data_IF_673783163277
#
_entry.id   IF_673783163277
#
_cell.length_a   1.000
_cell.length_b   1.000
_cell.length_c   1.000
_cell.angle_alpha   90.00
_cell.angle_beta   90.00
_cell.angle_gamma   90.00
#
_symmetry.space_group_name_H-M   'P 1'
#
loop_
_entity.id
_entity.type
_entity.pdbx_description
1 polymer ?
#
# COMPACT_ATOMS: atom_id res chain seq x y z
N UNK A 1 9.13 22.50 -27.48
CA UNK A 1 7.64 21.76 -28.85
C UNK A 1 8.27 20.10 -28.23
N UNK A 2 7.40 19.18 -28.12
CA UNK A 2 6.74 18.30 -28.35
C UNK A 2 5.30 17.42 -27.87
N UNK A 3 4.83 17.45 -28.56
CA UNK A 3 3.21 17.12 -28.49
C UNK A 3 3.15 14.82 -28.69
N UNK A 4 2.90 14.32 -27.74
CA UNK A 4 2.16 13.23 -28.18
C UNK A 4 0.66 13.00 -28.01
N UNK A 5 -0.11 12.77 -29.10
CA UNK A 5 -1.78 12.99 -28.88
C UNK A 5 -2.05 11.59 -28.62
N UNK A 6 -2.44 11.89 -27.45
CA UNK A 6 -2.74 9.83 -26.76
C UNK A 6 -4.01 9.60 -26.91
N UNK A 7 -4.93 10.64 -27.66
CA UNK A 7 -6.75 10.07 -27.50
C UNK A 7 -6.77 9.04 -28.66
N UNK A 8 -5.88 8.13 -29.30
CA UNK A 8 -6.27 7.02 -30.32
C UNK A 8 -6.37 5.56 -29.74
N UNK A 9 -5.50 5.46 -28.59
CA UNK A 9 -5.08 4.28 -28.29
C UNK A 9 -5.74 3.95 -27.17
N UNK A 10 -5.99 4.71 -26.44
CA UNK A 10 -7.05 4.03 -24.99
C UNK A 10 -8.43 3.93 -24.79
N UNK A 11 -8.88 4.67 -26.01
CA UNK A 11 -10.45 4.92 -26.44
C UNK A 11 -10.78 3.63 -26.63
N UNK A 12 -10.08 2.48 -27.14
CA UNK A 12 -11.02 1.06 -27.85
C UNK A 12 -10.61 -0.22 -26.66
N UNK A 13 -9.97 0.20 -25.86
CA UNK A 13 -9.38 -0.75 -24.72
C UNK A 13 -10.16 -0.67 -23.63
N UNK A 14 -10.97 0.41 -22.98
CA UNK A 14 -11.49 0.32 -21.74
C UNK A 14 -12.87 1.28 -22.60
N UNK A 15 -14.40 0.09 -21.87
CA UNK A 15 -15.72 0.95 -22.34
C UNK A 15 -15.14 2.18 -20.83
N UNK A 16 -14.93 3.59 -21.47
CA UNK A 16 -15.47 4.14 -20.29
C UNK A 16 -16.57 4.98 -20.24
N UNK A 17 -17.11 5.27 -19.12
CA UNK A 17 -18.72 5.72 -19.13
C UNK A 17 -18.15 7.38 -19.19
N UNK A 18 -19.53 7.79 -19.69
CA UNK A 18 -19.23 9.52 -20.12
C UNK A 18 -18.41 10.51 -19.53
N UNK A 19 -19.28 9.98 -17.42
CA UNK A 19 -18.50 11.09 -16.57
C UNK A 19 -16.82 10.04 -16.42
N UNK A 20 -16.54 9.16 -16.75
CA UNK A 20 -14.71 9.37 -16.83
C UNK A 20 -14.05 9.75 -18.30
N UNK A 21 -14.99 9.66 -19.12
CA UNK A 21 -14.19 10.45 -19.99
C UNK A 21 -14.43 11.99 -20.32
N UNK A 22 -15.44 12.58 -19.82
CA UNK A 22 -15.26 14.33 -18.87
C UNK A 22 -13.89 14.06 -18.17
N UNK A 23 -13.80 13.29 -16.77
CA UNK A 23 -13.03 12.63 -16.20
C UNK A 23 -11.82 13.22 -16.52
N UNK A 24 -11.09 12.22 -17.49
CA UNK A 24 -9.91 12.13 -18.14
C UNK A 24 -9.58 13.40 -19.37
N UNK A 25 -10.51 13.92 -19.75
CA UNK A 25 -10.48 15.43 -20.64
C UNK A 25 -10.18 16.50 -19.69
N UNK A 26 -10.85 16.73 -18.44
CA UNK A 26 -10.06 17.99 -17.54
C UNK A 26 -8.80 17.57 -16.97
N UNK A 27 -8.17 15.48 -17.05
CA UNK A 27 -7.06 15.78 -16.54
C UNK A 27 -6.02 15.93 -17.68
N UNK A 28 -6.15 15.50 -19.02
CA UNK A 28 -5.70 16.11 -20.18
C UNK A 28 -5.38 17.02 -20.80
N UNK A 29 -6.39 18.25 -20.26
CA UNK A 29 -5.59 19.64 -20.49
C UNK A 29 -4.41 20.13 -19.65
N UNK A 30 -4.12 21.12 -20.24
CA UNK A 30 -2.48 21.61 -19.52
C UNK A 30 -3.07 22.73 -18.82
N UNK A 31 -2.28 22.52 -17.67
CA UNK A 31 -2.67 23.75 -16.51
C UNK A 31 -1.01 24.41 -16.24
N UNK A 32 -0.89 25.71 -15.76
CA UNK A 32 -0.07 26.10 -14.62
C UNK A 32 -0.52 25.38 -13.01
N UNK A 33 0.69 25.81 -12.60
CA UNK A 33 0.32 24.79 -11.08
C UNK A 33 -0.74 25.67 -10.29
N UNK A 34 -0.66 26.64 -10.65
CA UNK A 34 -2.31 27.36 -9.48
C UNK A 34 -3.41 26.58 -10.43
N UNK A 35 -3.71 26.56 -11.80
CA UNK A 35 -4.83 26.24 -12.46
C UNK A 35 -5.32 24.87 -12.11
N UNK A 36 -3.88 23.56 -12.19
CA UNK A 36 -4.29 22.48 -11.58
C UNK A 36 -4.64 22.14 -9.95
N UNK A 37 -4.40 23.46 -9.15
CA UNK A 37 -4.29 23.28 -8.05
C UNK A 37 -6.33 23.46 -7.86
N UNK A 38 -6.84 24.14 -8.94
CA UNK A 38 -8.12 24.74 -8.55
C UNK A 38 -9.10 23.45 -9.78
N UNK A 39 -8.09 23.22 -10.73
CA UNK A 39 -8.91 21.94 -11.40
C UNK A 39 -8.98 21.15 -10.45
N UNK A 40 -8.58 20.81 -9.54
CA UNK A 40 -8.96 19.46 -8.49
C UNK A 40 -10.26 19.70 -7.43
N UNK A 41 -10.69 20.82 -7.52
CA UNK A 41 -11.92 21.85 -6.94
C UNK A 41 -13.22 20.87 -7.87
N UNK A 42 -13.03 20.56 -8.94
CA UNK A 42 -14.00 20.26 -10.16
C UNK A 42 -14.52 18.57 -10.34
N UNK A 43 -13.08 18.22 -9.37
CA UNK A 43 -13.08 16.84 -9.17
C UNK A 43 -13.92 16.11 -8.20
N UNK A 44 -14.94 14.72 -8.81
CA UNK A 44 -15.87 14.24 -7.28
C UNK A 44 -14.70 13.13 -6.74
N UNK A 45 -14.07 13.44 -5.50
CA UNK A 45 -13.24 12.39 -4.95
C UNK A 45 -13.48 11.17 -4.35
N UNK A 46 -15.19 10.76 -4.62
CA UNK A 46 -15.76 9.48 -4.24
C UNK A 46 -15.52 8.48 -5.28
N UNK A 47 -15.65 8.86 -6.33
CA UNK A 47 -15.29 8.46 -7.79
C UNK A 47 -16.18 7.30 -8.16
N UNK A 48 -17.61 7.18 -7.75
CA UNK A 48 -18.47 6.39 -7.07
C UNK A 48 -18.79 5.96 -8.93
N UNK A 49 -19.23 4.68 -8.62
CA UNK A 49 -19.35 3.98 -10.35
C UNK A 49 -17.70 3.50 -10.87
N UNK A 50 -16.85 4.63 -10.67
CA UNK A 50 -15.82 4.05 -11.36
C UNK A 50 -15.21 2.83 -11.80
N UNK A 51 -14.54 2.43 -12.68
CA UNK A 51 -13.92 1.43 -12.39
C UNK A 51 -12.21 1.64 -11.88
N UNK A 52 -12.00 0.65 -10.88
CA UNK A 52 -10.59 0.75 -9.59
C UNK A 52 -9.96 -0.58 -10.79
N UNK A 53 -10.89 -1.67 -11.24
CA UNK A 53 -10.18 -2.85 -11.65
C UNK A 53 -9.91 -3.03 -12.80
N UNK A 54 -8.99 -2.45 -13.38
CA UNK A 54 -8.42 -2.30 -14.56
C UNK A 54 -6.92 -2.83 -15.17
N UNK A 55 -6.50 -3.78 -15.92
CA UNK A 55 -5.39 -4.48 -16.16
C UNK A 55 -4.72 -5.01 -15.12
N UNK A 56 -3.46 -4.31 -14.57
CA UNK A 56 -2.70 -5.18 -13.64
C UNK A 56 -3.26 -4.96 -12.02
N UNK A 57 -3.74 -3.94 -12.18
CA UNK A 57 -4.92 -3.85 -10.85
C UNK A 57 -5.95 -5.19 -10.69
N UNK A 58 -5.89 -5.95 -11.08
CA UNK A 58 -7.06 -6.59 -11.13
C UNK A 58 -6.18 -8.32 -10.63
N UNK A 59 -4.41 -7.85 -10.45
CA UNK A 59 -4.06 -9.65 -10.34
C UNK A 59 -4.41 -9.95 -8.90
N UNK A 60 -3.99 -9.62 -8.08
CA UNK A 60 -3.55 -9.71 -6.76
C UNK A 60 -4.88 -9.06 -5.66
N UNK A 61 -5.95 -9.39 -4.69
CA UNK A 61 -6.23 -8.80 -3.97
C UNK A 61 -5.47 -8.45 -2.62
N UNK A 62 -5.92 -7.36 -2.41
CA UNK A 62 -4.89 -6.56 -1.62
C UNK A 62 -6.06 -5.28 -0.72
N UNK A 63 -5.76 -5.52 0.59
CA UNK A 63 -6.45 -5.02 1.57
C UNK A 63 -6.18 -3.57 1.58
N UNK A 64 -6.90 -2.43 1.92
CA UNK A 64 -6.57 -1.29 2.27
C UNK A 64 -5.74 -0.53 1.20
N UNK A 65 -6.07 -0.72 -0.04
CA UNK A 65 -5.45 0.07 -1.08
C UNK A 65 -6.57 1.23 -1.58
N UNK A 66 -6.07 2.49 -1.80
CA UNK A 66 -6.53 3.23 -2.54
C UNK A 66 -6.72 2.82 -3.94
N UNK A 67 -7.77 3.86 -4.75
CA UNK A 67 -8.41 3.50 -6.02
C UNK A 67 -7.11 3.82 -7.16
N UNK A 68 -7.58 3.75 -8.25
CA UNK A 68 -6.15 4.42 -9.24
C UNK A 68 -6.44 5.38 -9.66
N UNK A 69 -7.49 6.30 -9.92
CA UNK A 69 -7.79 7.72 -10.24
C UNK A 69 -7.43 8.29 -8.83
N UNK A 70 -6.83 8.45 -8.05
CA UNK A 70 -6.60 8.97 -6.94
C UNK A 70 -4.59 9.23 -7.59
N UNK A 71 -3.82 8.36 -7.71
CA UNK A 71 -2.93 8.54 -7.87
C UNK A 71 -2.69 8.90 -9.26
N UNK A 72 -3.40 8.80 -10.04
CA UNK A 72 -3.65 9.06 -11.86
C UNK A 72 -4.14 10.69 -11.53
N UNK A 73 -4.41 11.12 -11.05
CA UNK A 73 -5.01 12.51 -10.77
C UNK A 73 -3.72 13.28 -10.61
N UNK A 74 -3.49 13.21 -9.95
CA UNK A 74 -1.82 13.90 -9.46
C UNK A 74 -0.99 13.52 -10.41
N UNK A 75 -0.64 12.49 -11.00
CA UNK A 75 0.54 12.03 -12.10
C UNK A 75 -0.05 13.36 -13.34
N UNK A 76 -1.22 12.89 -13.29
CA UNK A 76 -0.85 13.59 -15.01
C UNK A 76 -1.54 15.07 -14.75
N UNK A 77 -1.88 15.55 -13.96
CA UNK A 77 -1.74 17.19 -13.04
C UNK A 77 -0.30 18.07 -13.09
N UNK A 78 0.13 17.03 -12.44
CA UNK A 78 1.58 17.84 -11.68
C UNK A 78 3.04 17.23 -12.03
N UNK A 79 3.17 16.02 -12.91
CA UNK A 79 4.17 15.50 -13.86
C UNK A 79 4.05 15.65 -15.35
N UNK A 80 5.33 15.52 -15.64
CA UNK A 80 5.84 15.19 -17.22
C UNK A 80 5.85 14.00 -17.50
N UNK A 81 6.25 13.39 -19.01
CA UNK A 81 6.46 12.37 -18.97
C UNK A 81 8.04 12.01 -18.80
N UNK A 82 8.30 11.37 -18.31
CA UNK A 82 9.55 11.21 -17.71
C UNK A 82 10.05 11.53 -16.45
N UNK A 83 9.20 12.16 -15.76
CA UNK A 83 9.35 12.37 -14.43
C UNK A 83 9.29 11.35 -13.25
N UNK A 84 9.76 11.52 -12.22
CA UNK A 84 10.02 10.33 -11.53
C UNK A 84 8.95 10.68 -10.30
N UNK A 85 7.87 9.64 -10.40
CA UNK A 85 6.95 9.32 -9.28
C UNK A 85 7.15 8.50 -8.21
N UNK A 86 6.79 8.62 -6.80
CA UNK A 86 7.63 7.52 -5.93
C UNK A 86 6.05 7.69 -4.69
N UNK A 87 6.36 6.25 -4.27
CA UNK A 87 5.38 5.95 -3.27
C UNK A 87 6.07 5.20 -2.62
N UNK A 88 6.25 5.88 -1.27
CA UNK A 88 7.17 5.35 -0.22
C UNK A 88 6.59 4.08 0.48
N UNK A 89 4.86 3.67 0.79
CA UNK A 89 4.33 2.65 0.98
C UNK A 89 2.99 2.33 -0.21
N UNK A 90 4.10 1.53 -1.33
CA UNK A 90 3.80 1.59 -2.16
C UNK A 90 2.14 -0.25 -2.13
N UNK A 91 2.63 -0.68 -1.05
CA UNK A 91 1.50 -1.65 -1.22
C UNK A 91 1.74 -2.28 -2.59
N UNK A 92 0.34 -2.99 -3.09
CA UNK A 92 0.47 -3.52 -4.04
C UNK A 92 0.71 -2.65 -5.45
N UNK A 93 1.44 -1.59 -5.15
CA UNK A 93 2.06 -0.58 -6.31
C UNK A 93 1.07 -0.08 -7.20
N UNK A 94 -0.33 0.54 -6.64
CA UNK A 94 -1.37 1.38 -7.59
C UNK A 94 -0.71 2.48 -8.31
N UNK A 95 0.12 3.12 -7.51
CA UNK A 95 0.91 4.52 -7.87
C UNK A 95 2.21 3.83 -9.06
N UNK A 96 2.35 3.11 -9.36
CA UNK A 96 3.58 2.82 -9.74
C UNK A 96 2.67 2.44 -11.27
N UNK A 97 2.04 1.26 -11.29
CA UNK A 97 0.98 1.04 -12.65
C UNK A 97 0.68 2.13 -12.93
N UNK A 98 0.04 3.23 -11.86
CA UNK A 98 -0.41 4.64 -13.18
C UNK A 98 0.65 5.13 -13.63
N UNK A 99 1.92 5.64 -12.96
CA UNK A 99 2.77 6.32 -13.27
C UNK A 99 3.19 5.78 -14.41
N UNK A 100 3.33 4.00 -14.94
CA UNK A 100 3.80 3.25 -15.96
C UNK A 100 3.12 3.55 -16.93
N UNK A 101 1.70 3.12 -16.63
CA UNK A 101 0.46 3.36 -17.67
C UNK A 101 0.87 5.00 -18.40
N UNK A 102 1.04 6.08 -17.82
CA UNK A 102 1.26 7.67 -18.45
C UNK A 102 2.76 7.82 -18.38
N UNK A 103 3.81 6.90 -18.72
CA UNK A 103 4.93 7.18 -18.97
C UNK A 103 5.92 7.71 -17.85
N UNK A 104 5.20 7.70 -16.74
CA UNK A 104 6.27 8.21 -15.89
C UNK A 104 7.45 7.13 -15.15
N UNK A 105 8.77 7.43 -15.31
CA UNK A 105 9.05 6.67 -13.99
C UNK A 105 8.59 6.63 -12.73
N UNK A 106 8.97 5.63 -12.11
CA UNK A 106 8.53 5.15 -10.95
C UNK A 106 9.19 4.63 -10.12
N UNK A 107 9.20 4.83 -8.67
CA UNK A 107 10.15 3.92 -7.53
C UNK A 107 8.81 3.78 -6.66
N UNK A 108 8.90 2.87 -6.07
CA UNK A 108 8.28 1.96 -4.90
C UNK A 108 8.68 1.47 -4.22
N UNK A 109 8.82 1.56 -2.96
CA UNK A 109 9.10 1.25 -1.69
C UNK A 109 8.39 0.51 -0.55
N UNK A 110 8.11 -0.82 -0.13
CA UNK A 110 7.09 -1.35 0.63
C UNK A 110 8.26 -2.26 1.36
N UNK A 111 7.51 -2.43 2.98
CA UNK A 111 8.20 -3.32 4.24
C UNK A 111 7.82 -4.82 3.95
N UNK A 112 6.74 -4.98 3.35
CA UNK A 112 6.01 -6.00 2.89
C UNK A 112 6.38 -6.58 2.01
N UNK A 113 7.53 -8.11 1.69
CA UNK A 113 7.98 -8.46 0.70
C UNK A 113 6.87 -9.02 0.04
N UNK A 114 5.47 -9.34 0.20
CA UNK A 114 4.72 -9.88 -0.71
C UNK A 114 4.28 -8.79 -1.51
N UNK A 115 4.07 -7.50 -0.80
CA UNK A 115 3.46 -6.12 -1.53
C UNK A 115 4.72 -5.70 -1.92
N UNK A 116 5.62 -5.90 -2.33
CA UNK A 116 7.04 -5.15 -3.21
C UNK A 116 6.64 -6.61 -4.77
N UNK A 117 6.91 -7.84 -4.15
CA UNK A 117 6.64 -8.82 -5.15
C UNK A 117 5.63 -8.82 -6.30
N UNK A 118 4.25 -8.64 -5.64
CA UNK A 118 2.93 -7.76 -6.32
C UNK A 118 3.15 -6.88 -7.44
N UNK A 119 3.64 -5.78 -6.62
CA UNK A 119 4.08 -4.67 -7.38
C UNK A 119 4.67 -4.77 -8.17
N UNK A 120 5.79 -5.59 -8.15
CA UNK A 120 7.13 -5.84 -9.25
C UNK A 120 6.40 -6.20 -10.57
N UNK A 121 5.24 -7.36 -10.19
CA UNK A 121 4.86 -7.97 -10.85
C UNK A 121 3.64 -7.57 -11.80
N UNK A 122 2.94 -6.15 -11.36
CA UNK A 122 2.24 -5.42 -12.22
C UNK A 122 2.82 -4.03 -12.38
N UNK A 123 3.74 -4.06 -12.87
CA UNK A 123 4.92 -3.15 -13.38
C UNK A 123 5.39 -3.50 -14.35
N UNK A 124 5.88 -5.50 -14.60
CA UNK A 124 6.69 -6.13 -15.17
C UNK A 124 6.51 -6.41 -17.02
N UNK A 125 6.42 -5.91 -17.56
CA UNK A 125 5.87 -6.06 -19.02
C UNK A 125 6.62 -7.48 -19.56
N UNK A 126 5.97 -8.78 -19.86
CA UNK A 126 6.80 -10.11 -20.09
C UNK A 126 6.18 -10.32 -21.15
N UNK A 127 7.10 -10.91 -22.59
CA UNK A 127 6.79 -11.39 -24.01
C UNK A 127 6.46 -12.49 -23.93
N UNK A 128 5.64 -12.21 -24.93
CA UNK A 128 4.58 -13.86 -25.22
C UNK A 128 5.04 -14.82 -25.21
N UNK A 129 6.17 -14.65 -26.10
CA UNK A 129 6.95 -15.92 -26.37
C UNK A 129 7.33 -16.68 -24.63
N UNK A 130 7.64 -16.17 -23.90
CA UNK A 130 7.91 -16.46 -22.00
C UNK A 130 6.90 -16.92 -21.79
N UNK A 131 5.84 -16.04 -22.10
CA UNK A 131 4.65 -17.00 -21.44
C UNK A 131 4.23 -18.32 -21.73
N UNK A 132 4.30 -18.81 -22.81
CA UNK A 132 4.56 -19.87 -23.35
C UNK A 132 5.19 -21.54 -22.49
N UNK A 133 6.72 -20.79 -22.22
CA UNK A 133 7.67 -21.31 -22.13
C UNK A 133 6.82 -21.96 -20.37
N UNK A 134 6.59 -20.95 -19.58
CA UNK A 134 5.72 -21.36 -18.53
C UNK A 134 4.49 -22.44 -18.26
N UNK A 135 4.09 -22.31 -19.39
CA UNK A 135 2.60 -23.39 -20.02
C UNK A 135 3.35 -24.49 -19.59
N UNK A 136 4.27 -24.55 -20.89
CA UNK A 136 5.28 -26.12 -20.79
C UNK A 136 5.86 -26.37 -19.92
N UNK A 137 6.35 -25.56 -19.07
CA UNK A 137 6.57 -26.57 -17.96
C UNK A 137 5.59 -26.55 -16.64
N UNK A 138 4.20 -26.12 -16.64
CA UNK A 138 3.43 -26.42 -16.00
C UNK A 138 3.23 -27.73 -16.73
N UNK A 139 2.75 -28.13 -17.90
CA UNK A 139 2.63 -28.96 -18.66
C UNK A 139 3.16 -30.48 -18.74
N UNK A 140 4.91 -29.75 -18.33
CA UNK A 140 6.19 -31.31 -18.48
C UNK A 140 6.19 -31.48 -16.95
N UNK A 141 5.59 -30.71 -16.01
CA UNK A 141 5.52 -31.47 -14.09
C UNK A 141 5.14 -32.81 -14.72
N UNK A 142 5.98 -33.85 -13.99
CA UNK A 142 5.71 -35.27 -13.82
C UNK A 142 4.77 -35.24 -13.01
N UNK A 143 3.60 -36.04 -12.87
CA UNK A 143 2.89 -36.52 -11.37
C UNK A 143 4.10 -37.40 -10.65
N UNK A 144 5.02 -36.56 -10.45
CA UNK A 144 5.88 -37.46 -9.49
C UNK A 144 5.18 -37.59 -8.28
N UNK A 145 5.39 -38.85 -7.21
CA UNK A 145 5.17 -39.08 -6.02
C UNK A 145 5.63 -38.14 -5.26
N UNK A 146 4.60 -37.15 -4.39
CA UNK A 146 5.13 -36.30 -3.90
C UNK A 146 5.92 -36.92 -2.46
N UNK A 147 6.73 -35.56 -1.98
CA UNK A 147 7.87 -35.79 -1.23
C UNK A 147 7.09 -36.02 0.35
N UNK A 148 6.50 -37.00 0.84
CA UNK A 148 5.62 -37.44 2.29
C UNK A 148 6.42 -36.72 3.19
N UNK A 149 7.65 -36.74 3.34
CA UNK A 149 8.39 -36.33 4.60
C UNK A 149 8.29 -34.63 4.20
N UNK A 150 8.28 -33.96 2.99
CA UNK A 150 8.15 -32.76 2.89
C UNK A 150 6.94 -31.86 2.88
N UNK A 151 5.81 -32.69 2.86
CA UNK A 151 4.42 -32.50 3.12
C UNK A 151 4.46 -32.42 4.78
N UNK A 152 4.81 -33.68 5.22
CA UNK A 152 4.33 -33.77 6.51
C UNK A 152 5.39 -32.88 7.85
N UNK A 153 6.26 -32.08 6.90
CA UNK A 153 7.34 -31.12 7.25
C UNK A 153 6.32 -30.25 7.47
N UNK A 154 5.45 -29.42 6.40
CA UNK A 154 5.03 -28.38 5.78
C UNK A 154 3.91 -28.58 7.01
N UNK A 155 3.11 -29.02 7.42
CA UNK A 155 1.54 -29.16 7.75
C UNK A 155 2.44 -29.23 9.44
N UNK A 156 3.32 -29.36 10.15
CA UNK A 156 3.78 -29.47 11.15
C UNK A 156 4.48 -28.09 11.38
N UNK A 157 4.75 -26.90 10.09
CA UNK A 157 4.94 -26.10 10.68
C UNK A 157 3.68 -24.63 10.45
N UNK A 158 2.82 -25.11 9.96
CA UNK A 158 1.33 -24.59 9.50
C UNK A 158 0.94 -23.87 10.65
N UNK A 159 0.36 -22.74 10.93
CA UNK A 159 0.00 -21.49 12.85
C UNK A 159 -1.04 -23.26 13.03
N UNK A 160 -1.01 -23.03 14.19
CA UNK A 160 -1.58 -23.83 14.81
C UNK A 160 -3.35 -23.21 14.94
N UNK A 161 -4.09 -23.19 13.97
CA UNK A 161 -5.34 -22.13 13.69
C UNK A 161 -6.62 -22.87 12.90
N UNK A 162 -7.67 -22.63 12.93
CA UNK A 162 -8.52 -23.44 12.41
C UNK A 162 -8.65 -23.52 11.20
N UNK A 163 -8.28 -22.23 10.76
CA UNK A 163 -8.13 -22.34 8.98
C UNK A 163 -6.80 -22.72 8.32
N UNK A 164 -5.57 -23.37 9.12
CA UNK A 164 -5.21 -23.86 8.21
C UNK A 164 -5.03 -25.80 7.91
N UNK A 165 -6.53 -25.98 8.32
CA UNK A 165 -7.74 -27.01 8.12
C UNK A 165 -7.81 -26.59 6.74
N UNK A 166 -7.81 -25.88 5.92
CA UNK A 166 -7.96 -25.95 4.82
C UNK A 166 -6.60 -26.83 4.12
N UNK A 167 -5.87 -26.81 4.44
CA UNK A 167 -4.60 -27.40 3.87
C UNK A 167 -4.30 -28.70 4.42
N UNK A 168 -4.97 -29.09 3.53
CA UNK A 168 -5.12 -30.84 3.63
C UNK A 168 -3.78 -31.40 2.68
N UNK A 169 -3.44 -32.48 3.20
CA UNK A 169 -2.28 -33.55 1.85
C UNK A 169 -2.64 -33.13 0.88
N UNK A 170 -3.85 -33.34 0.40
CA UNK A 170 -4.26 -33.44 -1.46
C UNK A 170 -3.75 -31.88 -1.03
N UNK A 171 -3.88 -30.81 -0.48
CA UNK A 171 -3.94 -29.13 -0.85
C UNK A 171 -2.66 -28.98 -0.97
N UNK A 172 -2.07 -29.46 -0.21
CA UNK A 172 -0.51 -29.17 0.32
C UNK A 172 0.31 -29.82 -1.00
N UNK A 173 0.02 -31.12 -1.51
CA UNK A 173 0.92 -31.69 -2.53
C UNK A 173 0.55 -30.55 -3.53
N UNK A 174 -0.75 -30.49 -4.18
CA UNK A 174 -0.71 -29.60 -5.01
C UNK A 174 0.14 -27.99 -5.26
N UNK A 175 -0.01 -27.48 -3.92
CA UNK A 175 0.71 -26.30 -3.78
C UNK A 175 2.45 -26.52 -4.11
N UNK A 176 2.81 -27.39 -3.44
CA UNK A 176 4.11 -27.68 -3.77
C UNK A 176 4.62 -28.16 -5.10
N UNK A 177 3.78 -28.95 -5.47
CA UNK A 177 3.70 -29.05 -7.10
C UNK A 177 4.29 -28.13 -7.99
N UNK A 178 3.12 -27.11 -7.76
CA UNK A 178 3.55 -25.15 -7.92
C UNK A 178 4.50 -24.68 -7.64
N UNK A 179 4.78 -24.73 -6.61
CA UNK A 179 6.05 -23.88 -6.08
C UNK A 179 7.18 -24.76 -6.83
N UNK A 180 7.50 -25.83 -6.89
CA UNK A 180 8.77 -26.95 -7.29
C UNK A 180 8.63 -26.05 -8.91
N UNK A 181 7.69 -26.40 -9.93
CA UNK A 181 7.84 -25.08 -11.06
C UNK A 181 8.52 -24.02 -11.04
N UNK A 182 7.99 -23.35 -10.05
CA UNK A 182 8.44 -21.77 -9.59
C UNK A 182 10.33 -21.69 -9.55
N UNK A 183 10.38 -23.12 -8.64
CA UNK A 183 12.03 -22.85 -8.41
C UNK A 183 12.54 -23.52 -9.39
N UNK A 184 12.16 -24.17 -9.92
CA UNK A 184 12.72 -24.24 -11.45
C UNK A 184 13.03 -23.37 -12.30
N UNK A 185 12.01 -22.47 -12.77
CA UNK A 185 11.97 -21.05 -13.14
C UNK A 185 13.33 -20.44 -12.56
N UNK A 186 12.89 -20.29 -11.66
CA UNK A 186 14.17 -19.48 -10.55
C UNK A 186 15.74 -19.76 -11.14
N UNK A 187 16.10 -21.34 -11.14
CA UNK A 187 17.14 -21.82 -11.00
C UNK A 187 17.64 -20.99 -12.59
N UNK A 188 16.44 -21.80 -13.45
CA UNK A 188 17.28 -21.62 -14.75
C UNK A 188 16.96 -19.76 -15.25
N UNK A 189 16.81 -19.09 -14.32
CA UNK A 189 17.22 -17.85 -14.56
C UNK A 189 15.85 -16.63 -14.91
N UNK A 190 14.52 -17.06 -15.21
CA UNK A 190 13.11 -17.01 -15.42
C UNK A 190 12.43 -16.53 -14.39
N UNK A 191 13.48 -15.31 -14.05
CA UNK A 191 12.65 -14.76 -13.02
C UNK A 191 11.69 -13.79 -13.17
N UNK A 192 11.53 -13.27 -14.43
CA UNK A 192 9.99 -12.75 -14.09
C UNK A 192 8.85 -13.71 -14.30
N UNK A 193 8.89 -14.98 -14.92
CA UNK A 193 7.94 -15.91 -15.24
C UNK A 193 7.64 -16.70 -13.59
N UNK A 194 9.04 -16.80 -12.91
CA UNK A 194 8.71 -16.92 -11.20
C UNK A 194 8.11 -16.20 -10.54
N UNK A 195 8.04 -14.68 -11.08
CA UNK A 195 7.72 -14.04 -10.16
C UNK A 195 6.18 -13.89 -10.40
N UNK A 196 5.75 -13.78 -11.61
CA UNK A 196 4.22 -13.98 -12.34
C UNK A 196 3.53 -15.29 -11.58
N UNK A 197 4.19 -16.20 -11.43
CA UNK A 197 3.36 -17.84 -11.13
C UNK A 197 3.42 -17.51 -9.80
N UNK A 198 4.02 -17.11 -8.76
CA UNK A 198 4.53 -16.91 -7.74
C UNK A 198 2.88 -15.84 -6.87
N UNK A 199 3.23 -14.99 -7.81
CA UNK A 199 2.15 -13.66 -7.72
C UNK A 199 0.10 -14.63 -8.02
N UNK A 200 0.74 -15.48 -8.81
CA UNK A 200 -0.67 -16.25 -9.25
C UNK A 200 -1.12 -17.72 -8.14
N UNK A 201 0.32 -18.16 -7.87
CA UNK A 201 0.05 -18.65 -6.17
C UNK A 201 -0.05 -17.97 -5.28
N UNK A 202 -0.05 -16.93 -4.90
CA UNK A 202 -0.69 -16.49 -3.93
C UNK A 202 -1.77 -15.59 -3.82
N UNK A 203 -2.19 -15.38 -5.29
CA UNK A 203 -3.75 -15.25 -5.50
C UNK A 203 -4.46 -16.51 -4.96
N UNK A 204 -4.36 -17.52 -5.55
CA UNK A 204 -4.61 -18.82 -5.14
C UNK A 204 -4.82 -19.11 -3.67
N UNK A 205 -3.89 -18.50 -3.05
CA UNK A 205 -3.73 -19.08 -1.62
C UNK A 205 -4.83 -18.45 -0.82
N UNK A 206 -4.51 -16.63 -1.17
CA UNK A 206 -5.99 -15.96 -0.55
C UNK A 206 -7.41 -16.49 -1.02
N UNK A 207 -7.71 -16.91 -2.23
CA UNK A 207 -8.67 -17.49 -2.79
C UNK A 207 -9.10 -18.60 -1.86
N UNK A 208 -8.52 -20.27 -1.43
CA UNK A 208 -9.03 -20.79 -0.48
C UNK A 208 -9.28 -20.24 0.78
N UNK A 209 -8.32 -19.49 1.47
CA UNK A 209 -8.18 -18.91 2.51
C UNK A 209 -9.56 -17.71 2.75
N UNK A 210 -9.97 -16.71 2.05
CA UNK A 210 -11.39 -16.51 2.03
C UNK A 210 -12.18 -17.05 2.01
N UNK A 211 -12.45 -18.11 0.94
CA UNK A 211 -13.91 -18.62 0.78
C UNK A 211 -13.56 -20.64 2.07
N UNK A 212 -12.56 -20.65 2.96
CA UNK A 212 -12.50 -21.68 3.21
C UNK A 212 -12.70 -23.11 2.53
N UNK A 213 -12.12 -22.83 1.30
CA UNK A 213 -12.34 -24.03 0.65
C UNK A 213 -10.92 -24.75 0.16
N UNK A 214 -11.00 -26.48 0.47
CA UNK A 214 -9.99 -26.86 -0.36
C UNK A 214 -9.79 -26.91 -1.82
N UNK A 215 -11.09 -26.64 -1.90
CA UNK A 215 -11.65 -26.03 -4.04
C UNK A 215 -10.29 -26.72 -4.87
N UNK A 216 -9.97 -26.90 -6.24
CA UNK A 216 -9.08 -27.04 -7.51
C UNK A 216 -8.13 -25.88 -7.41
N UNK A 217 -7.21 -26.33 -6.81
CA UNK A 217 -5.69 -25.37 -6.65
C UNK A 217 -5.26 -25.11 -7.62
N UNK A 218 -5.10 -26.36 -8.63
CA UNK A 218 -4.53 -26.04 -10.25
C UNK A 218 -5.65 -25.19 -11.10
N UNK A 219 -6.29 -25.64 -11.07
CA UNK A 219 -7.32 -24.53 -12.10
C UNK A 219 -8.15 -23.36 -11.63
N UNK A 220 -7.82 -22.87 -10.00
CA UNK A 220 -7.44 -21.87 -9.89
C UNK A 220 -6.41 -21.23 -9.91
N UNK A 221 -4.97 -21.69 -9.82
CA UNK A 221 -3.98 -20.92 -10.19
C UNK A 221 -4.03 -20.78 -11.34
N UNK A 222 -3.91 -21.41 -12.40
CA UNK A 222 -4.31 -21.50 -14.23
C UNK A 222 -5.10 -20.58 -14.66
N UNK A 223 -6.49 -20.57 -13.27
CA UNK A 223 -7.31 -19.09 -14.06
C UNK A 223 -7.09 -18.08 -13.57
N UNK A 224 -6.17 -17.88 -12.85
CA UNK A 224 -5.43 -16.57 -12.23
C UNK A 224 -4.06 -16.06 -13.17
N UNK A 225 -3.61 -17.14 -13.03
CA UNK A 225 -2.47 -16.75 -14.46
C UNK A 225 -2.98 -16.97 -15.45
N UNK A 226 -3.81 -17.07 -16.48
CA UNK A 226 -4.43 -16.73 -17.79
C UNK A 226 -4.98 -15.30 -17.25
N UNK A 227 -5.61 -14.93 -16.22
CA UNK A 227 -6.21 -13.07 -16.86
C UNK A 227 -5.57 -12.92 -16.20
N UNK A 228 -4.11 -12.72 -15.70
CA UNK A 228 -2.53 -12.07 -15.49
C UNK A 228 -2.12 -11.63 -16.94
N UNK A 229 -1.87 -13.30 -17.98
CA UNK A 229 -1.61 -13.08 -19.35
C UNK A 229 -1.93 -11.95 -20.22
N UNK A 230 -3.52 -12.68 -20.04
CA UNK A 230 -4.40 -11.46 -21.08
C UNK A 230 -4.75 -10.14 -20.51
N UNK A 231 -4.48 -9.46 -19.70
CA UNK A 231 -4.12 -8.05 -19.25
C UNK A 231 -2.28 -7.79 -19.49
N UNK A 232 -1.74 -8.43 -18.80
CA UNK A 232 -0.36 -8.29 -19.07
C UNK A 232 -0.16 -7.54 -21.02
N UNK A 233 -1.15 -8.48 -21.92
CA UNK A 233 -1.08 -8.27 -23.05
C UNK A 233 -1.76 -7.10 -23.34
N UNK A 234 -3.13 -6.57 -22.96
CA UNK A 234 -3.60 -5.37 -23.37
C UNK A 234 -2.66 -4.02 -22.49
N UNK A 235 -1.74 -4.60 -21.51
CA UNK A 235 -1.05 -3.41 -21.03
C UNK A 235 0.56 -3.14 -21.84
N UNK A 236 0.34 -4.07 -22.61
CA UNK A 236 1.89 -4.25 -23.53
C UNK A 236 1.33 -3.44 -24.89
N UNK A 237 0.44 -3.89 -25.18
CA UNK A 237 0.10 -3.02 -26.44
C UNK A 237 -0.44 -1.27 -25.73
N UNK A 238 -0.54 -0.88 -24.95
CA UNK A 238 -0.56 0.62 -24.40
C UNK A 238 1.01 1.07 -24.49
N UNK A 239 1.82 0.27 -23.87
CA UNK A 239 3.29 0.81 -23.10
C UNK A 239 4.14 0.36 -24.51
N UNK A 240 4.38 1.03 -25.55
CA UNK A 240 5.11 1.41 -26.70
C UNK A 240 6.84 1.62 -26.57
N UNK A 241 7.23 2.48 -25.30
CA UNK A 241 8.31 1.88 -24.35
C UNK A 241 8.19 2.86 -22.91
N UNK A 242 8.54 1.59 -22.37
CA UNK A 242 8.32 1.50 -21.02
C UNK A 242 9.22 2.10 -20.00
N UNK A 243 8.33 2.68 -19.43
CA UNK A 243 9.62 3.67 -18.20
C UNK A 243 10.38 3.07 -17.02
N UNK A 244 11.36 3.47 -16.62
CA UNK A 244 12.29 2.83 -15.62
C UNK A 244 11.23 2.99 -14.56
N UNK A 245 10.62 1.75 -13.92
CA UNK A 245 9.75 1.30 -12.49
C UNK A 245 10.96 0.65 -11.59
N UNK A 246 11.26 1.15 -10.48
CA UNK A 246 12.03 0.20 -9.42
C UNK A 246 11.14 0.12 -8.38
N UNK A 247 11.13 -1.08 -7.61
CA UNK A 247 10.50 -1.87 -6.47
C UNK A 247 11.39 -2.02 -5.29
N UNK A 248 11.37 -1.34 -4.21
CA UNK A 248 12.34 -1.75 -3.14
C UNK A 248 11.86 -2.00 -2.10
N UNK A 249 12.37 -3.56 -1.42
CA UNK A 249 11.71 -3.94 -0.15
C UNK A 249 12.82 -3.33 1.24
N UNK A 250 12.38 -2.05 1.47
CA UNK A 250 12.90 -1.74 2.61
C UNK A 250 12.41 -0.72 3.63
N UNK A 251 12.10 -0.12 4.52
CA UNK A 251 12.03 1.07 5.23
C UNK A 251 11.60 2.16 4.80
N UNK A 252 10.77 2.73 5.42
CA UNK A 252 10.35 3.82 4.42
C UNK A 252 10.55 4.95 5.62
N UNK A 253 11.07 4.72 7.05
CA UNK A 253 12.01 6.12 7.52
C UNK A 253 13.39 6.06 7.06
N UNK A 254 13.50 5.14 6.32
CA UNK A 254 15.57 5.36 5.37
C UNK A 254 15.19 4.75 3.75
N UNK A 255 14.36 5.58 2.99
CA UNK A 255 14.65 5.92 1.49
C UNK A 255 15.82 5.29 1.10
N UNK A 256 15.90 4.49 0.35
CA UNK A 256 17.22 3.93 -0.34
C UNK A 256 17.15 4.55 -1.93
N UNK A 257 16.64 6.08 -2.08
CA UNK A 257 16.22 7.12 -2.99
C UNK A 257 17.30 8.32 -2.88
N UNK A 258 17.92 8.47 -3.74
CA UNK A 258 18.60 9.55 -3.83
C UNK A 258 17.93 10.80 -3.38
N UNK A 259 19.07 11.86 -3.05
CA UNK A 259 17.93 13.52 -2.51
C UNK A 259 17.43 14.43 -3.48
N UNK A 260 16.33 14.79 -4.10
CA UNK A 260 15.52 15.62 -4.72
C UNK A 260 15.82 15.21 -5.75
N UNK A 261 15.89 13.93 -6.25
CA UNK A 261 15.76 12.92 -7.11
C UNK A 261 14.02 12.39 -7.71
N UNK A 262 13.31 13.17 -7.04
CA UNK A 262 11.67 12.78 -7.40
C UNK A 262 10.86 13.71 -7.62
N UNK A 263 9.84 13.84 -8.56
CA UNK A 263 9.02 15.29 -8.54
C UNK A 263 8.06 15.17 -8.55
N UNK A 264 7.06 13.56 -7.63
CA UNK A 264 6.06 13.86 -7.13
C UNK A 264 6.30 12.48 -6.56
N UNK A 265 5.57 12.47 -5.39
CA UNK A 265 4.58 11.68 -4.13
C UNK A 265 3.83 11.62 -4.22
N UNK A 266 3.07 10.28 -4.46
CA UNK A 266 1.33 10.00 -3.74
C UNK A 266 1.05 9.18 -3.65
N UNK A 267 0.62 8.83 -1.64
CA UNK A 267 1.25 7.58 -1.10
C UNK A 267 0.08 7.61 0.06
N UNK A 268 -0.60 5.80 0.41
CA UNK A 268 -1.32 6.05 1.41
C UNK A 268 -0.85 5.02 2.67
N UNK A 269 0.26 5.50 3.52
CA UNK A 269 0.46 5.05 4.35
C UNK A 269 -0.24 4.05 5.77
N UNK A 270 0.24 3.27 6.14
CA UNK A 270 -0.97 2.63 7.22
C UNK A 270 -1.49 3.01 8.18
N UNK A 271 -2.77 2.77 8.24
CA UNK A 271 -3.44 3.81 9.16
C UNK A 271 -3.07 3.66 10.55
N UNK A 272 -2.77 3.82 11.44
CA UNK A 272 -2.87 3.23 12.93
C UNK A 272 -4.18 2.78 14.07
N UNK A 273 -4.09 1.33 13.92
CA UNK A 273 -4.74 0.96 14.72
C UNK A 273 -5.80 0.40 13.23
N UNK A 274 -5.82 0.02 12.19
CA UNK A 274 -7.02 0.16 11.03
C UNK A 274 -6.82 -1.14 10.23
N UNK A 275 -5.22 -2.30 10.76
CA UNK A 275 -5.19 -3.08 10.02
C UNK A 275 -4.11 -3.96 10.38
N UNK A 276 -3.83 -5.21 10.07
CA UNK A 276 -2.81 -6.43 10.41
C UNK A 276 -2.50 -6.88 9.45
N UNK A 277 -1.42 -6.49 8.24
CA UNK A 277 -1.24 -6.56 7.22
C UNK A 277 -0.27 -8.14 7.40
N UNK A 278 0.28 -8.55 8.84
CA UNK A 278 1.68 -9.49 8.58
C UNK A 278 0.36 -10.56 9.02
N UNK A 279 -1.27 -10.77 9.59
CA UNK A 279 -2.20 -11.89 9.78
C UNK A 279 -2.75 -12.12 8.79
N UNK A 280 -3.45 -11.21 7.66
CA UNK A 280 -4.05 -11.39 6.62
C UNK A 280 -3.36 -11.72 5.44
N UNK A 281 -1.45 -11.36 5.19
CA UNK A 281 -0.74 -12.12 4.56
C UNK A 281 0.20 -13.16 5.10
N UNK A 282 0.00 -14.10 6.27
CA UNK A 282 0.38 -14.86 6.84
C UNK A 282 0.74 -16.06 5.90
N UNK A 283 -0.49 -16.48 5.40
CA UNK A 283 -0.80 -17.72 4.39
C UNK A 283 0.12 -17.41 3.49
N UNK A 284 0.09 -16.27 3.02
CA UNK A 284 0.49 -16.51 1.63
C UNK A 284 1.84 -15.96 1.35
N UNK A 285 2.58 -15.72 2.49
CA UNK A 285 4.13 -15.59 2.84
C UNK A 285 4.79 -16.71 3.26
N UNK A 286 4.28 -17.53 3.78
CA UNK A 286 4.36 -18.97 4.48
C UNK A 286 4.65 -19.63 3.18
N UNK A 287 3.42 -19.60 2.18
CA UNK A 287 3.64 -20.27 0.87
C UNK A 287 4.94 -19.97 -0.19
N UNK A 288 5.05 -18.50 -0.28
CA UNK A 288 6.50 -18.15 -0.45
C UNK A 288 7.72 -17.81 -0.25
N UNK A 289 7.98 -18.61 1.04
CA UNK A 289 9.31 -18.82 1.52
C UNK A 289 9.66 -17.54 2.57
N UNK A 290 9.10 -16.00 2.39
CA UNK A 290 8.94 -15.07 2.86
C UNK A 290 8.73 -15.21 4.57
N UNK A 291 9.71 -14.28 5.07
CA UNK A 291 9.86 -13.81 7.03
C UNK A 291 8.82 -13.14 6.96
N UNK A 292 7.24 -13.66 7.41
CA UNK A 292 6.52 -13.22 7.89
C UNK A 292 7.31 -12.85 9.03
N UNK A 293 7.89 -13.15 10.24
CA UNK A 293 7.83 -13.29 11.41
C UNK A 293 9.05 -11.64 11.34
N UNK A 294 9.72 -11.42 10.85
CA UNK A 294 10.27 -10.30 10.25
C UNK A 294 9.85 -9.14 10.10
N UNK A 295 8.91 -9.38 9.30
CA UNK A 295 8.07 -8.27 8.76
C UNK A 295 6.88 -7.80 9.83
N UNK A 296 6.71 -8.65 10.53
CA UNK A 296 5.35 -8.53 11.91
C UNK A 296 6.54 -7.74 12.58
N UNK A 297 7.81 -8.29 13.00
CA UNK A 297 8.34 -6.91 14.12
C UNK A 297 8.44 -5.55 13.85
N UNK A 298 8.78 -5.45 12.50
CA UNK A 298 8.87 -4.12 11.54
C UNK A 298 7.80 -3.40 11.15
N UNK A 299 6.25 -3.79 11.05
CA UNK A 299 5.64 -3.32 10.61
C UNK A 299 4.86 -1.97 11.29
N UNK A 300 5.00 -0.93 10.78
CA UNK A 300 4.15 0.26 11.20
C UNK A 300 2.47 0.08 11.58
N UNK A 301 2.36 0.62 12.67
CA UNK A 301 0.93 0.80 13.18
C UNK A 301 0.08 -0.50 13.57
N UNK A 302 1.00 -1.84 13.58
CA UNK A 302 0.44 -3.33 14.10
C UNK A 302 -0.29 -3.29 15.46
N UNK A 303 -1.00 -4.29 15.73
CA UNK A 303 -2.04 -3.76 16.66
C UNK A 303 -1.67 -4.85 18.32
N UNK A 304 -0.56 -6.07 17.57
CA UNK A 304 0.14 -6.78 18.63
C UNK A 304 1.14 -6.05 19.21
N UNK A 305 1.54 -4.54 19.11
CA UNK A 305 2.35 -3.32 20.16
C UNK A 305 1.58 -3.12 20.84
N UNK A 306 2.12 -2.75 22.57
CA UNK A 306 1.79 -2.18 23.01
C UNK A 306 -0.18 -2.38 23.53
N UNK A 307 -0.42 -3.36 23.76
CA UNK A 307 -2.15 -3.91 23.94
C UNK A 307 -2.85 -3.26 25.15
N UNK A 308 -1.47 -2.87 25.93
CA UNK A 308 -2.15 -2.39 27.70
C UNK A 308 -2.39 -1.29 27.37
N UNK A 309 -1.51 -0.66 26.96
CA UNK A 309 -1.83 1.25 26.20
C UNK A 309 -1.51 1.50 25.12
N UNK A 310 -2.53 1.33 24.64
CA UNK A 310 -2.85 1.86 22.90
C UNK A 310 -2.11 3.41 22.37
N UNK A 311 -2.50 4.36 23.47
CA UNK A 311 -1.51 5.53 23.10
C UNK A 311 0.12 5.74 22.84
N UNK A 312 0.55 5.19 23.25
CA UNK A 312 2.14 4.59 23.23
C UNK A 312 2.01 3.63 21.41
N UNK A 313 1.14 2.82 21.22
CA UNK A 313 0.90 2.70 19.48
C UNK A 313 0.80 4.12 19.21
N UNK A 314 0.05 4.78 19.30
CA UNK A 314 0.26 6.30 19.05
C UNK A 314 0.96 6.89 18.84
N UNK A 315 1.67 7.28 19.95
CA UNK A 315 3.14 8.19 19.62
C UNK A 315 4.27 7.26 18.86
N UNK A 316 4.26 5.74 19.17
CA UNK A 316 5.59 5.22 18.02
C UNK A 316 5.16 5.54 16.77
N UNK A 317 3.55 5.03 16.66
CA UNK A 317 3.30 5.40 15.12
C UNK A 317 3.40 6.72 14.70
N UNK A 318 3.18 8.11 15.41
CA UNK A 318 3.52 9.35 14.87
C UNK A 318 5.35 9.61 14.84
N UNK A 319 5.67 8.48 15.41
CA UNK A 319 7.19 8.82 15.34
C UNK A 319 7.73 8.36 14.05
N UNK A 320 7.31 7.14 13.62
CA UNK A 320 7.54 6.47 12.50
C UNK A 320 7.10 7.42 11.11
N UNK A 321 6.08 7.83 11.40
CA UNK A 321 5.72 8.81 9.96
C UNK A 321 6.18 10.09 9.96
N UNK A 322 6.60 10.26 11.26
CA UNK A 322 7.20 11.54 11.29
C UNK A 322 8.63 11.79 10.09
N UNK A 323 9.63 10.63 10.70
CA UNK A 323 10.50 9.87 10.35
C UNK A 323 10.71 9.59 8.67
N UNK A 324 9.21 9.13 8.16
CA UNK A 324 8.60 8.62 6.50
C UNK A 324 8.86 10.04 5.64
N UNK A 325 8.28 10.70 6.95
CA UNK A 325 7.73 12.58 6.20
C UNK A 325 9.10 13.24 6.31
N UNK A 326 10.14 13.13 6.53
CA UNK A 326 11.45 13.55 6.77
C UNK A 326 12.31 12.90 5.48
N UNK A 327 12.04 11.70 5.30
CA UNK A 327 12.58 11.19 4.21
C UNK A 327 12.13 11.68 2.81
N UNK A 328 10.36 11.86 2.83
CA UNK A 328 10.00 12.22 1.97
C UNK A 328 10.10 13.58 1.35
N UNK A 329 10.49 14.48 2.67
CA UNK A 329 11.30 15.64 1.88
C UNK A 329 12.88 15.86 1.06
N UNK A 330 13.36 14.62 1.97
CA UNK A 330 14.83 14.77 1.37
C UNK A 330 14.73 14.46 0.06
N UNK A 331 14.19 12.97 -0.28
CA UNK A 331 14.09 12.71 -1.81
C UNK A 331 13.10 13.62 -2.84
N UNK A 332 12.33 14.57 -2.06
CA UNK A 332 11.42 15.22 -3.47
C UNK A 332 12.06 16.53 -3.74
N UNK A 333 12.13 16.82 -4.88
CA UNK A 333 12.30 18.61 -5.25
C UNK A 333 11.59 19.40 -4.72
N UNK A 334 12.43 20.57 -4.31
CA UNK A 334 11.53 21.56 -3.98
C UNK A 334 10.93 22.49 -5.16
N UNK A 335 9.79 22.69 -4.29
CA UNK A 335 8.51 22.97 -5.33
C UNK A 335 7.77 21.54 -5.96
N UNK A 336 7.47 20.59 -5.74
CA UNK A 336 7.30 20.12 -6.29
C UNK A 336 6.27 18.96 -4.80
N UNK A 337 5.16 18.41 -5.35
CA UNK A 337 3.89 17.76 -4.50
C UNK A 337 4.41 16.67 -3.83
N UNK A 338 4.00 16.30 -2.49
CA UNK A 338 3.84 15.02 -1.87
C UNK A 338 2.33 15.30 -1.18
N UNK A 339 1.73 13.82 -2.10
CA UNK A 339 -0.06 13.53 -1.51
C UNK A 339 0.03 12.30 -0.50
N UNK A 340 -0.68 12.86 0.15
CA UNK A 340 -0.27 11.66 1.11
C UNK A 340 -2.26 11.41 1.76
N UNK A 341 -2.62 10.31 1.28
CA UNK A 341 -3.53 9.40 1.59
C UNK A 341 -3.73 8.85 3.02
N UNK A 342 -4.75 9.94 3.85
CA UNK A 342 -4.91 9.14 5.00
C UNK A 342 -6.39 8.81 5.57
N UNK A 343 -6.98 7.94 6.09
CA UNK A 343 -8.01 7.78 7.22
C UNK A 343 -7.81 8.45 8.28
N UNK A 344 -9.20 8.52 8.76
CA UNK A 344 -9.31 8.83 10.23
C UNK A 344 -9.43 7.63 11.18
N UNK A 345 -9.08 7.11 12.16
CA UNK A 345 -9.25 6.27 13.14
C UNK A 345 -9.56 5.92 14.92
N UNK A 346 -9.70 5.22 15.47
CA UNK A 346 -9.80 5.57 16.80
C UNK A 346 -9.35 4.69 17.27
N UNK A 347 -8.83 5.14 18.65
CA UNK A 347 -8.02 4.08 19.97
C UNK A 347 -8.79 4.72 21.15
N UNK A 348 -9.18 3.74 21.93
CA UNK A 348 -9.63 3.75 23.35
C UNK A 348 -10.79 4.51 23.34
N UNK A 349 -11.51 4.66 22.48
CA UNK A 349 -12.88 5.46 22.41
C UNK A 349 -12.43 6.99 22.02
N UNK A 350 -10.96 7.39 21.84
CA UNK A 350 -10.61 8.55 21.14
C UNK A 350 -10.52 8.59 19.30
N UNK A 351 -11.14 9.32 19.06
CA UNK A 351 -10.69 9.95 17.90
C UNK A 351 -9.57 10.32 17.05
N UNK A 352 -9.13 9.98 16.22
CA UNK A 352 -7.59 10.47 15.47
C UNK A 352 -7.74 10.53 14.41
N UNK A 353 -7.71 11.80 14.41
CA UNK A 353 -7.94 12.51 13.29
C UNK A 353 -6.21 12.90 12.95
N UNK A 354 -6.04 11.58 12.19
CA UNK A 354 -4.55 11.49 11.22
C UNK A 354 -4.29 12.62 10.18
N UNK A 355 -5.03 13.00 9.42
CA UNK A 355 -4.78 14.19 8.64
C UNK A 355 -4.09 15.19 9.38
N UNK A 356 -5.00 16.00 10.24
CA UNK A 356 -4.23 17.12 10.93
C UNK A 356 -2.95 16.76 11.88
N UNK A 357 -2.88 15.36 12.33
CA UNK A 357 -1.24 15.20 12.54
C UNK A 357 -0.17 15.46 11.76
N UNK A 358 -0.68 14.82 10.74
CA UNK A 358 0.49 14.98 9.34
C UNK A 358 0.59 15.99 8.83
N UNK A 359 -0.53 16.94 8.72
CA UNK A 359 -0.09 18.63 8.63
C UNK A 359 0.47 19.52 9.60
N UNK A 360 0.43 18.97 10.77
CA UNK A 360 1.29 19.88 12.03
C UNK A 360 2.60 19.03 11.32
N UNK A 361 3.14 17.84 11.28
CA UNK A 361 4.29 17.42 10.97
C UNK A 361 5.04 17.85 9.67
N UNK A 362 4.13 18.15 8.61
CA UNK A 362 4.44 18.29 7.72
C UNK A 362 5.46 20.05 7.83
N UNK A 363 4.78 20.94 8.58
CA UNK A 363 5.24 22.19 8.81
C UNK A 363 6.00 22.25 9.21
N UNK A 364 6.60 21.19 10.21
CA UNK A 364 8.10 20.97 10.72
C UNK A 364 9.27 20.03 10.17
N UNK A 365 8.81 19.63 8.98
CA UNK A 365 9.55 19.02 8.19
C UNK A 365 9.82 19.86 6.96
N UNK A 366 9.58 21.18 6.59
CA UNK A 366 10.06 21.93 4.96
C UNK A 366 8.95 21.27 4.13
N UNK A 367 7.61 20.76 4.81
CA UNK A 367 6.75 20.84 3.49
C UNK A 367 5.41 22.42 4.19
N UNK A 368 4.70 22.74 2.94
CA UNK A 368 3.87 23.55 3.13
C UNK A 368 2.59 22.79 2.79
N UNK A 369 1.11 22.51 3.74
CA UNK A 369 -0.12 22.33 3.54
C UNK A 369 -0.88 23.09 3.02
N UNK A 370 -1.03 23.17 1.27
CA UNK A 370 -1.50 23.52 0.29
C UNK A 370 -2.97 23.63 0.54
N UNK A 371 -3.34 21.99 0.49
CA UNK A 371 -5.07 21.72 0.71
C UNK A 371 -5.48 20.67 0.90
N UNK A 372 -6.18 20.13 2.04
CA UNK A 372 -6.49 19.01 2.62
C UNK A 372 -8.17 18.60 1.93
N UNK A 373 -8.21 18.00 0.81
CA UNK A 373 -9.67 17.46 0.32
C UNK A 373 -9.90 16.31 0.91
N UNK A 374 -10.86 16.45 1.64
CA UNK A 374 -12.08 15.05 2.32
C UNK A 374 -12.94 14.28 1.27
N UNK A 375 -12.60 12.99 1.21
CA UNK A 375 -13.96 12.00 0.00
C UNK A 375 -14.50 11.03 1.10
N UNK A 376 -15.61 10.36 1.08
CA UNK A 376 -16.20 9.71 1.31
C UNK A 376 -15.73 8.24 0.71
N UNK A 377 -15.14 7.12 1.53
CA UNK A 377 -15.50 5.63 1.02
C UNK A 377 -16.65 4.73 0.73
N UNK A 378 -16.68 4.59 -0.36
CA UNK A 378 -18.07 3.73 -0.94
C UNK A 378 -17.89 2.03 0.01
N UNK A 379 -18.73 2.01 0.54
CA UNK A 379 -19.21 1.40 2.03
C UNK A 379 -18.55 -0.07 1.48
N UNK A 380 -18.94 -0.39 0.73
CA UNK A 380 -19.02 -2.11 -0.26
C UNK A 380 -17.82 -2.24 -1.23
N UNK A 381 -16.36 -1.58 -0.74
CA UNK A 381 -15.41 -1.41 -1.18
C UNK A 381 -14.43 -1.52 -0.24
N UNK A 382 -15.20 -1.77 1.04
CA UNK A 382 -13.76 -1.86 2.31
C UNK A 382 -13.43 -3.43 2.82
N UNK A 383 -11.81 -3.87 2.73
CA UNK A 383 -11.67 -4.74 4.03
C UNK A 383 -11.33 -4.10 5.44
N UNK A 384 -12.37 -3.56 6.13
CA UNK A 384 -11.69 -3.26 7.27
C UNK A 384 -12.35 -4.04 8.06
N UNK A 385 -11.71 -4.63 9.14
CA UNK A 385 -12.37 -5.76 10.04
C UNK A 385 -13.54 -4.78 10.63
N UNK A 386 -14.85 -5.76 11.18
CA UNK A 386 -15.98 -5.56 11.77
C UNK A 386 -15.53 -4.71 13.24
N UNK A 387 -14.73 -5.14 13.69
CA UNK A 387 -14.25 -4.26 15.47
C UNK A 387 -13.66 -2.78 15.33
N UNK A 388 -12.79 -2.59 13.89
CA UNK A 388 -12.77 -1.15 13.79
C UNK A 388 -13.66 -0.42 13.35
N UNK A 389 -14.12 0.38 13.79
CA UNK A 389 -15.01 1.50 13.38
C UNK A 389 -14.98 1.52 11.75
N UNK A 390 -16.39 1.82 11.04
CA UNK A 390 -16.07 2.02 9.45
C UNK A 390 -15.41 3.38 9.41
N UNK A 391 -13.66 3.51 9.04
CA UNK A 391 -13.45 4.50 8.39
C UNK A 391 -14.46 5.29 6.82
N UNK A 392 -14.86 5.81 6.86
CA UNK A 392 -15.78 6.46 5.85
C UNK A 392 -15.71 7.74 5.11
N UNK A 393 -14.72 8.15 6.23
CA UNK A 393 -14.00 9.55 5.59
C UNK A 393 -12.43 9.35 5.47
N UNK A 394 -11.94 9.95 4.75
CA UNK A 394 -10.36 9.61 4.17
C UNK A 394 -9.57 11.09 3.23
N UNK A 395 -8.97 11.47 3.90
CA UNK A 395 -8.25 12.72 3.19
C UNK A 395 -7.54 12.36 2.47
N UNK A 396 -7.11 13.47 1.63
CA UNK A 396 -5.96 13.95 0.91
C UNK A 396 -5.34 15.05 1.28
N UNK A 397 -4.26 14.86 1.61
CA UNK A 397 -2.97 15.98 2.06
C UNK A 397 -2.31 16.69 1.07
N UNK A 398 -2.39 17.62 0.60
CA UNK A 398 -1.16 17.97 -0.47
C UNK A 398 -0.03 18.98 0.08
N UNK A 399 0.75 18.56 0.44
CA UNK A 399 1.86 19.15 0.74
C UNK A 399 3.12 19.14 -0.39
N UNK A 400 3.29 21.01 -0.30
CA UNK A 400 4.47 21.28 -0.86
C UNK A 400 5.59 21.23 -0.70
N UNK A 401 6.47 20.83 -0.94
CA UNK A 401 8.27 20.58 -0.32
C UNK A 401 8.55 22.84 -0.94
N UNK A 402 8.38 23.25 0.26
CA UNK A 402 8.81 24.77 0.10
C UNK A 402 10.57 24.34 0.81
N UNK A 403 11.04 24.41 1.84
CA UNK A 403 12.21 24.41 2.12
C UNK A 403 12.80 22.35 2.66
N UNK A 404 14.25 22.36 2.31
CA UNK A 404 14.76 21.19 2.99
C UNK A 404 14.43 21.16 4.18
N UNK A 405 14.05 19.71 5.16
CA UNK A 405 14.50 19.55 6.12
C UNK A 405 16.04 19.47 6.94
N UNK A 406 16.33 20.57 7.65
CA UNK A 406 17.84 20.56 8.23
C UNK A 406 18.08 18.93 9.02
N UNK A 407 17.14 18.39 9.43
CA UNK A 407 17.39 17.09 10.22
C UNK A 407 17.07 15.62 9.75
N UNK A 408 17.87 14.59 10.15
CA UNK A 408 18.08 13.57 9.85
C UNK A 408 16.77 12.78 10.61
N UNK A 409 16.38 11.58 9.28
CA UNK A 409 15.02 10.86 9.72
C UNK A 409 15.77 9.91 11.46
N UNK A 410 16.79 9.75 11.14
CA UNK A 410 17.46 9.28 12.72
C UNK A 410 17.89 9.97 13.73
N UNK A 411 17.51 11.36 13.96
CA UNK A 411 17.26 12.13 14.54
C UNK A 411 16.50 12.09 16.03
N UNK A 412 16.67 11.53 17.01
CA UNK A 412 15.90 10.84 17.91
C UNK A 412 15.24 11.94 18.84
N UNK A 413 15.85 13.39 18.60
CA UNK A 413 15.54 14.15 19.89
C UNK A 413 14.73 15.37 19.41
N UNK A 414 15.15 15.51 18.10
CA UNK A 414 13.82 15.85 16.96
C UNK A 414 12.49 15.43 17.19
N UNK A 415 12.47 14.26 16.58
CA UNK A 415 11.38 13.44 16.49
C UNK A 415 10.69 12.70 17.89
N UNK A 416 11.26 12.77 19.12
CA UNK A 416 10.75 13.03 20.35
C UNK A 416 10.39 14.10 20.48
N UNK A 417 10.57 15.74 20.08
CA UNK A 417 10.04 17.03 20.71
C UNK A 417 9.32 17.04 19.92
N UNK A 418 9.12 16.67 18.76
CA UNK A 418 7.70 17.01 17.61
C UNK A 418 6.64 15.89 17.98
N UNK A 419 6.85 14.58 18.46
CA UNK A 419 6.15 13.77 19.06
C UNK A 419 5.27 13.93 19.99
N UNK A 420 5.50 14.51 21.11
CA UNK A 420 5.61 14.99 22.46
C UNK A 420 4.66 16.37 21.78
N UNK A 421 5.07 17.38 21.61
CA UNK A 421 3.70 18.21 21.28
C UNK A 421 2.64 17.79 20.69
N UNK A 422 2.85 16.52 19.54
CA UNK A 422 1.35 16.50 19.15
C UNK A 422 1.07 15.53 20.32
N UNK A 423 1.17 14.76 20.84
CA UNK A 423 0.78 14.17 21.79
C UNK A 423 0.22 14.88 23.13
N UNK A 424 0.81 15.91 23.58
CA UNK A 424 0.31 17.20 24.41
C UNK A 424 -1.11 17.56 24.24
N UNK A 425 -0.80 18.25 22.98
CA UNK A 425 -1.97 18.83 21.85
C UNK A 425 -3.31 17.95 21.90
N UNK A 426 -3.09 16.53 21.51
CA UNK A 426 -4.44 15.79 21.32
C UNK A 426 -4.81 15.03 23.45
N UNK A 427 -4.10 15.28 23.68
CA UNK A 427 -4.40 14.63 25.09
C UNK A 427 -5.61 16.20 25.65
N UNK A 428 -5.02 17.80 25.71
CA UNK A 428 -5.51 18.76 26.06
C UNK A 428 -7.39 18.38 24.82
N UNK A 429 -7.55 17.95 23.63
CA UNK A 429 -8.71 17.91 22.76
C UNK A 429 -8.87 16.76 23.89
N UNK A 430 -8.48 15.74 24.27
CA UNK A 430 -9.07 14.72 25.01
C UNK A 430 -10.07 14.89 26.10
N UNK A 431 -9.04 16.00 26.90
CA UNK A 431 -9.99 16.99 28.05
C UNK A 431 -11.22 17.29 27.89
N UNK A 432 -10.71 18.46 26.46
CA UNK A 432 -11.76 19.29 26.15
C UNK A 432 -13.14 19.09 25.28
N UNK A 433 -12.76 18.06 24.54
CA UNK A 433 -13.59 16.96 23.94
C UNK A 433 -13.65 15.65 23.95
N UNK A 434 -14.19 14.85 24.92
CA UNK A 434 -13.93 13.41 25.18
C UNK A 434 -14.94 12.76 24.39
N UNK A 435 -14.51 11.56 23.68
CA UNK A 435 -15.21 10.82 23.53
C UNK A 435 -15.95 10.85 22.10
N UNK A 436 -15.21 11.29 21.61
CA UNK A 436 -15.47 11.73 19.49
C UNK A 436 -15.48 10.24 18.59
N UNK A 437 -14.81 9.48 19.24
CA UNK A 437 -14.64 8.05 18.63
C UNK A 437 -15.64 7.76 17.34
N UNK A 438 -15.57 7.23 16.19
CA UNK A 438 -15.77 6.91 15.11
C UNK A 438 -17.28 6.04 15.15
N UNK A 439 -17.74 5.52 16.36
CA UNK A 439 -18.76 4.83 16.75
C UNK A 439 -19.93 5.72 17.23
N UNK A 440 -19.45 6.80 17.67
CA UNK A 440 -20.72 7.99 18.34
C UNK A 440 -20.58 7.40 19.81
N UNK A 441 -20.27 7.03 20.12
CA UNK A 441 -20.36 6.52 21.66
C UNK A 441 -19.97 7.36 22.81
N UNK A 442 -20.61 7.69 23.34
CA UNK A 442 -19.44 8.64 24.50
C UNK A 442 -18.89 7.68 25.83
N UNK A 443 -17.66 7.92 25.92
CA UNK A 443 -17.17 7.28 27.51
C UNK A 443 -17.33 7.44 28.40
N UNK A 444 -17.11 6.74 29.62
CA UNK A 444 -17.64 7.34 30.99
C UNK A 444 -16.81 7.96 31.22
N UNK A 445 -17.32 9.31 32.73
CA UNK A 445 -16.09 9.70 32.99
C UNK A 445 -15.02 9.10 33.74
N UNK A 446 -15.34 7.67 34.14
CA UNK A 446 -14.47 6.97 34.87
C UNK A 446 -13.08 6.62 33.36
N UNK A 447 -13.73 6.22 32.67
CA UNK A 447 -12.88 5.81 31.01
C UNK A 447 -12.32 6.67 30.81
N UNK A 448 -12.72 8.42 30.49
CA UNK A 448 -12.00 9.64 30.55
C UNK A 448 -10.75 9.61 31.23
N UNK A 449 -10.92 9.78 32.65
CA UNK A 449 -9.86 9.75 33.83
C UNK A 449 -8.79 8.69 33.13
N UNK A 450 -9.24 7.75 33.19
CA UNK A 450 -8.08 6.31 32.66
C UNK A 450 -7.30 6.64 31.16
N UNK A 451 -8.24 6.64 30.34
CA UNK A 451 -7.24 7.91 29.11
C UNK A 451 -6.63 8.69 29.00
N UNK A 452 -6.96 9.79 29.90
CA UNK A 452 -5.73 10.82 30.56
C UNK A 452 -4.50 10.14 31.08
N UNK A 453 -4.46 9.35 32.08
CA UNK A 453 -3.78 8.37 32.97
C UNK A 453 -2.96 7.69 31.75
N UNK A 454 -3.18 7.10 31.11
CA UNK A 454 -2.57 6.09 29.67
C UNK A 454 -1.84 7.67 29.12
N UNK A 455 -2.79 8.81 28.45
CA UNK A 455 -2.08 9.35 27.59
C UNK A 455 -0.73 10.33 28.73
N UNK A 456 -1.00 10.45 29.54
CA UNK A 456 0.54 10.90 30.33
C UNK A 456 1.54 9.23 30.54
N UNK A 457 1.17 8.54 30.43
CA UNK A 457 2.14 7.74 30.68
C UNK A 457 2.90 7.29 28.96
N UNK A 458 1.68 7.75 28.33
CA UNK A 458 2.50 7.49 26.82
C UNK A 458 3.54 8.44 26.16
N UNK A 459 2.89 9.86 26.82
CA UNK A 459 4.01 10.81 26.87
C UNK A 459 5.58 10.60 27.42
N UNK A 460 5.34 10.09 28.64
CA UNK A 460 6.09 10.23 29.32
C UNK A 460 7.07 8.74 28.83
N UNK A 461 6.54 8.23 27.77
CA UNK A 461 7.76 7.09 27.20
C UNK A 461 8.05 7.13 26.09
N UNK A 462 7.83 8.45 25.33
CA UNK A 462 7.59 8.84 24.10
C UNK A 462 9.54 8.61 23.67
N UNK A 463 10.37 8.84 24.21
CA UNK A 463 11.44 9.02 24.02
C UNK A 463 12.30 7.55 24.25
N UNK A 464 11.44 6.36 24.84
CA UNK A 464 11.75 5.03 24.23
C UNK A 464 11.13 4.58 23.29
N UNK A 465 9.66 4.71 23.82
CA UNK A 465 8.93 3.89 22.42
C UNK A 465 9.34 4.25 20.76
N UNK A 466 9.56 5.57 20.65
CA UNK A 466 9.83 6.12 19.37
C UNK A 466 11.29 5.44 18.53
N UNK A 467 12.66 4.88 19.20
CA UNK A 467 13.69 4.56 19.05
C UNK A 467 13.39 3.59 17.97
N UNK A 468 14.23 3.41 16.59
CA UNK A 468 14.27 2.18 15.83
C UNK A 468 15.38 1.07 16.54
N UNK A 469 14.68 0.23 16.58
CA UNK A 469 15.11 -0.93 17.17
C UNK A 469 16.55 -1.15 16.09
N UNK A 470 17.89 -0.96 16.99
CA UNK A 470 19.13 -1.28 16.12
C UNK A 470 19.00 -2.62 15.72
#
# INVERSE_FOLDING_TARGET
MIRLNGETGRNHLFEWKEKEKEYLKLLDQKYSFSEALKALDEIDWDFKNFNTQYLSHKFHPYPARFIPQIPLTFIKLFTEEGDTVLDPFCGCGTTLVEALLNSRNAVGNDLNPLAVLISKVKTTLIPEEKLHYLHRKLQERKKGDPDSAKIARVLKNLPNRKISKIFDETTIEKLELLREVLLELRIEGENELCDLGSVALSATVWSLVENRSTGDVEEQFLKKLRLMESELKKMAALIKHPPRVEVLNDDARKLAVASGSVDLIVTSPPYVNAFDYYRSHMYNMIWLDMDFGAFKKQEIGGHSQFVNNRFRLLSRYLGDMLRALIEMNRVLKKGHLCVIVIGNSSLEYEAIESHKFFAAMAACTGFKNLKTIPRSIDKTRKYTSSEIGKIEDEYLILLQKTAEVEVSASDDDFVTTVVEQQMHSFREKVKEKPGTGVRGKKPSEERLKKNIEKLDEAIAKIAEDIRLEK
#
